data_IF_352733406628
#
_entry.id   IF_352733406628
#
_cell.length_a   1.000
_cell.length_b   1.000
_cell.length_c   1.000
_cell.angle_alpha   90.00
_cell.angle_beta   90.00
_cell.angle_gamma   90.00
#
_symmetry.space_group_name_H-M   'P 1'
#
loop_
_entity.id
_entity.type
_entity.pdbx_description
1 polymer ?
#
# COMPACT_ATOMS: atom_id res chain seq x y z
N UNK A 1 -15.48 -10.82 11.73
CA UNK A 1 -13.13 -10.19 11.85
C UNK A 1 -13.36 -9.96 10.13
N UNK A 2 -12.79 -8.43 9.88
CA UNK A 2 -12.60 -8.02 8.88
C UNK A 2 -10.75 -8.57 8.75
N UNK A 3 -9.80 -8.60 7.45
CA UNK A 3 -8.78 -8.42 7.62
C UNK A 3 -8.14 -7.64 5.69
N UNK A 4 -6.99 -7.44 6.22
CA UNK A 4 -6.25 -6.97 5.34
C UNK A 4 -4.68 -7.38 5.13
N UNK A 5 -4.29 -7.43 4.11
CA UNK A 5 -2.98 -7.43 3.60
C UNK A 5 -2.56 -6.47 3.63
N UNK A 6 -0.93 -6.02 4.05
CA UNK A 6 -0.21 -4.85 4.20
C UNK A 6 1.32 -4.96 4.46
N UNK A 7 1.81 -4.17 4.66
CA UNK A 7 3.49 -4.55 4.55
C UNK A 7 4.18 -3.46 5.01
N UNK A 8 5.17 -3.25 6.42
CA UNK A 8 5.73 -1.78 6.87
C UNK A 8 7.03 -2.18 6.32
N UNK A 9 7.25 -1.14 5.31
CA UNK A 9 8.59 -1.19 4.63
C UNK A 9 9.69 0.00 5.18
N UNK A 10 10.64 -0.25 5.28
CA UNK A 10 12.00 1.07 5.80
C UNK A 10 12.89 1.03 4.95
N UNK A 11 13.30 2.00 3.69
CA UNK A 11 13.98 2.26 3.11
C UNK A 11 14.58 3.48 3.13
N UNK A 12 16.12 3.43 3.42
CA UNK A 12 17.03 4.75 3.76
C UNK A 12 16.81 5.44 4.67
N UNK A 13 16.37 5.05 5.71
CA UNK A 13 15.87 5.94 7.17
C UNK A 13 14.26 6.55 6.88
N UNK A 14 13.13 5.96 5.54
CA UNK A 14 11.68 6.47 5.88
C UNK A 14 11.60 5.06 5.50
N UNK A 15 10.23 4.89 6.94
CA UNK A 15 10.21 4.15 7.12
C UNK A 15 8.12 4.54 6.35
N UNK A 16 7.43 3.17 5.56
CA UNK A 16 5.97 3.16 4.89
C UNK A 16 5.28 2.43 5.21
N UNK A 17 4.09 2.33 4.45
CA UNK A 17 2.96 1.38 4.47
C UNK A 17 2.79 0.92 3.57
N UNK A 18 2.56 -0.38 2.80
CA UNK A 18 1.61 -0.39 1.44
C UNK A 18 1.24 -1.27 2.47
N UNK A 19 -0.47 -0.91 1.65
CA UNK A 19 -1.54 -2.40 1.50
C UNK A 19 -2.25 -2.45 0.63
N UNK A 20 -2.77 -3.54 0.27
CA UNK A 20 -3.06 -4.37 -0.47
C UNK A 20 -4.39 -3.57 -0.65
N UNK A 21 -5.11 -3.05 -1.71
CA UNK A 21 -6.48 -2.76 -2.05
C UNK A 21 -7.20 -3.33 -3.49
N UNK A 22 -8.52 -2.87 -3.48
CA UNK A 22 -9.19 -3.17 -4.91
C UNK A 22 -8.99 -2.58 -5.75
N UNK A 23 -8.39 -2.72 -6.58
CA UNK A 23 -8.23 -1.81 -7.55
C UNK A 23 -8.75 -0.45 -8.37
N UNK A 24 -10.10 -0.28 -8.37
CA UNK A 24 -10.87 1.03 -8.22
C UNK A 24 -10.24 2.39 -7.12
N UNK A 25 -9.85 1.79 -6.13
CA UNK A 25 -9.27 2.48 -5.09
C UNK A 25 -7.60 3.10 -5.53
N UNK A 26 -6.55 2.28 -6.66
CA UNK A 26 -5.40 2.70 -7.03
C UNK A 26 -5.78 3.20 -8.30
N UNK A 27 -7.14 3.78 -8.89
CA UNK A 27 -7.46 3.95 -10.53
C UNK A 27 -7.67 5.45 -10.34
N UNK A 28 -8.09 5.78 -8.68
CA UNK A 28 -9.13 7.03 -8.77
C UNK A 28 -8.23 7.36 -7.69
N UNK A 29 -8.24 8.83 -7.80
CA UNK A 29 -7.40 9.70 -6.62
C UNK A 29 -8.48 10.19 -5.40
N UNK A 30 -9.47 10.23 -5.92
CA UNK A 30 -10.71 10.96 -5.30
C UNK A 30 -11.34 9.57 -4.17
N UNK A 31 -11.20 8.30 -4.99
CA UNK A 31 -11.30 7.39 -3.91
C UNK A 31 -10.11 6.66 -3.31
N UNK A 32 -9.02 7.01 -3.72
CA UNK A 32 -8.01 6.47 -2.98
C UNK A 32 -7.81 6.97 -1.49
N UNK A 33 -8.37 8.31 -1.39
CA UNK A 33 -7.75 9.45 -0.16
C UNK A 33 -8.70 8.41 0.46
N UNK A 34 -10.18 8.55 0.79
CA UNK A 34 -10.85 7.86 1.86
C UNK A 34 -9.96 6.43 2.75
N UNK A 35 -9.71 5.99 1.62
CA UNK A 35 -9.46 4.59 2.06
C UNK A 35 -7.85 4.68 2.56
N UNK A 36 -7.00 5.26 2.10
CA UNK A 36 -5.94 5.72 2.94
C UNK A 36 -5.98 6.23 4.31
N UNK A 37 -6.99 6.85 4.47
CA UNK A 37 -7.65 7.89 5.63
C UNK A 37 -7.85 6.24 6.50
N UNK A 38 -8.68 5.71 6.06
CA UNK A 38 -8.86 4.69 6.78
C UNK A 38 -7.82 3.57 7.28
N UNK A 39 -6.89 3.50 6.82
CA UNK A 39 -5.78 2.89 7.47
C UNK A 39 -4.83 3.84 8.26
N UNK A 40 -4.76 4.84 8.57
CA UNK A 40 -4.13 5.60 8.80
C UNK A 40 -3.85 4.97 10.50
N UNK A 41 -5.06 4.70 10.98
CA UNK A 41 -4.88 4.17 12.44
C UNK A 41 -4.31 3.51 12.84
N UNK A 42 -4.00 2.18 11.60
CA UNK A 42 -3.16 1.06 11.67
C UNK A 42 -1.83 1.33 11.62
N UNK A 43 -1.29 2.59 11.16
CA UNK A 43 0.08 2.97 10.62
C UNK A 43 0.42 4.40 10.94
N UNK A 44 0.32 4.54 12.74
CA UNK A 44 0.39 5.96 12.92
C UNK A 44 1.49 6.45 12.96
N UNK A 45 1.67 7.69 11.89
CA UNK A 45 2.66 8.97 11.67
C UNK A 45 3.34 7.99 10.52
N UNK A 46 3.20 7.28 9.61
CA UNK A 46 4.07 6.60 8.69
C UNK A 46 2.65 6.92 7.40
N UNK A 47 3.53 7.19 6.35
CA UNK A 47 2.59 7.45 4.60
C UNK A 47 2.33 6.07 4.08
N UNK A 48 0.90 6.01 4.35
CA UNK A 48 0.55 4.36 3.59
C UNK A 48 0.45 4.78 1.80
N UNK A 49 1.05 3.84 1.18
CA UNK A 49 0.58 3.17 -0.12
C UNK A 49 -0.01 2.64 -0.32
N UNK A 50 -1.22 2.76 -1.07
CA UNK A 50 -2.30 1.89 -1.75
C UNK A 50 -1.49 0.63 -3.22
N UNK A 51 -2.09 -0.41 -2.91
CA UNK A 51 -1.36 -1.19 -3.56
C UNK A 51 -2.82 -2.08 -3.91
N UNK A 52 -2.92 -2.00 -5.62
CA UNK A 52 -3.84 -3.25 -6.25
C UNK A 52 -2.73 -3.94 -6.79
N UNK A 53 -3.00 -5.23 -7.34
CA UNK A 53 -3.20 -6.52 -8.37
C UNK A 53 -3.66 -6.43 -9.63
N UNK A 54 -3.40 -6.57 -10.66
CA UNK A 54 -4.50 -7.13 -11.76
C UNK A 54 -4.54 -8.27 -11.66
N UNK A 55 -5.60 -8.56 -13.03
CA UNK A 55 -5.79 -9.99 -12.92
C UNK A 55 -4.16 -10.73 -13.68
N UNK A 56 -2.91 -10.18 -13.83
CA UNK A 56 -1.84 -10.81 -14.69
C UNK A 56 -0.97 -10.94 -13.61
N UNK A 57 -1.04 -10.48 -12.18
CA UNK A 57 -0.51 -10.41 -11.19
C UNK A 57 0.63 -8.90 -11.28
N UNK A 58 0.32 -7.92 -11.96
CA UNK A 58 0.96 -6.52 -12.07
C UNK A 58 0.36 -5.99 -10.73
N UNK A 59 1.36 -5.30 -10.11
CA UNK A 59 1.26 -4.54 -9.39
C UNK A 59 1.14 -2.91 -9.64
N UNK A 60 0.38 -1.89 -9.14
CA UNK A 60 -0.28 -0.64 -9.08
C UNK A 60 -0.27 0.15 -7.84
N UNK A 61 0.32 0.64 -7.64
CA UNK A 61 1.02 1.36 -6.49
C UNK A 61 0.31 3.38 -6.85
N UNK A 62 -0.50 3.42 -5.38
CA UNK A 62 -1.11 4.73 -5.88
C UNK A 62 -0.84 5.42 -3.97
N UNK A 63 -0.20 6.58 -3.74
CA UNK A 63 0.50 7.42 -2.95
C UNK A 63 1.69 8.27 -3.22
N UNK A 64 2.36 8.60 -1.96
CA UNK A 64 3.45 9.23 -2.08
C UNK A 64 4.57 9.15 -3.61
N UNK A 65 4.45 10.19 -4.85
CA UNK A 65 5.29 9.34 -5.74
C UNK A 65 6.51 8.92 -5.64
N UNK A 66 7.42 9.15 -5.17
CA UNK A 66 8.64 8.32 -4.33
C UNK A 66 8.83 7.00 -4.14
N UNK A 67 7.39 6.71 -2.87
CA UNK A 67 7.57 5.28 -2.20
C UNK A 67 6.69 4.61 -3.61
N UNK A 68 5.60 5.22 -4.28
CA UNK A 68 5.32 4.32 -5.43
C UNK A 68 6.63 4.12 -6.06
N UNK A 69 7.38 4.92 -6.72
CA UNK A 69 8.23 4.18 -8.03
C UNK A 69 9.24 3.47 -7.44
N UNK A 70 9.57 3.47 -5.81
CA UNK A 70 10.58 2.50 -5.28
C UNK A 70 9.75 1.57 -5.38
N UNK A 71 8.62 1.13 -4.77
CA UNK A 71 7.62 -0.37 -5.05
C UNK A 71 7.57 -0.68 -6.40
N UNK A 72 7.83 0.11 -6.75
CA UNK A 72 7.61 -0.33 -8.57
C UNK A 72 8.80 -0.92 -9.39
N UNK A 73 9.68 -0.63 -8.50
CA UNK A 73 11.01 -1.47 -8.67
C UNK A 73 10.99 -2.76 -7.72
N UNK A 74 10.97 -2.75 -7.11
CA UNK A 74 11.30 -4.03 -6.22
C UNK A 74 10.07 -5.28 -6.99
N UNK A 75 10.24 -6.26 -6.52
CA UNK A 75 9.90 -7.72 -6.88
C UNK A 75 8.44 -7.83 -5.96
N UNK A 76 7.49 -8.32 -6.12
CA UNK A 76 6.82 -8.37 -5.21
C UNK A 76 6.94 -9.04 -3.95
N UNK A 77 7.68 -10.60 -4.34
CA UNK A 77 8.04 -11.27 -3.31
C UNK A 77 9.18 -10.94 -2.17
N UNK A 78 9.62 -9.80 -2.38
CA UNK A 78 10.46 -9.05 -1.58
C UNK A 78 9.73 -7.81 -0.80
N UNK A 79 8.94 -7.80 -0.85
CA UNK A 79 7.89 -7.37 0.39
C UNK A 79 7.42 -8.18 1.11
N UNK A 80 7.48 -7.52 2.33
CA UNK A 80 7.28 -8.49 3.83
C UNK A 80 5.65 -8.73 3.64
N UNK A 81 5.05 -9.08 3.00
CA UNK A 81 3.24 -9.05 3.39
C UNK A 81 3.09 -9.88 4.58
N UNK A 82 2.27 -9.23 5.40
CA UNK A 82 1.58 -9.60 6.62
C UNK A 82 -0.06 -9.54 6.66
N UNK A 83 -0.63 -9.71 6.96
CA UNK A 83 -2.05 -9.95 7.35
C UNK A 83 -2.38 -9.20 8.53
N UNK A 84 -3.05 -8.03 8.17
CA UNK A 84 -3.52 -7.34 9.79
C UNK A 84 -5.29 -7.47 9.58
N UNK A 85 -5.60 -7.46 10.88
CA UNK A 85 -6.98 -7.62 11.75
C UNK A 85 -7.06 -6.36 11.88
N UNK A 86 -8.58 -5.85 11.39
CA UNK A 86 -9.23 -4.95 11.60
C UNK A 86 -10.40 -4.38 12.69
#
# INVERSE_FOLDING_TARGET
MSSFEGALITHRGVTFAVVIVKHHYTSSSSAAQPVRESFQPHFPGVPVVLASQDSRGTFRYHGRQDLAKLLAGLQPSQIPWRKYHT
#
